data_IF_199344641799
#
_entry.id   IF_199344641799
#
_cell.length_a   1.000
_cell.length_b   1.000
_cell.length_c   1.000
_cell.angle_alpha   90.00
_cell.angle_beta   90.00
_cell.angle_gamma   90.00
#
_symmetry.space_group_name_H-M   'P 1'
#
loop_
_entity.id
_entity.type
_entity.pdbx_description
1 polymer ?
#
# COMPACT_ATOMS: atom_id res chain seq x y z
N UNK A 1 47.92 -31.69 20.98
CA UNK A 1 45.91 -32.38 21.31
C UNK A 1 45.54 -31.24 22.15
N UNK A 2 45.83 -30.47 22.35
CA UNK A 2 44.89 -29.55 23.27
C UNK A 2 44.33 -28.73 22.51
N UNK A 3 45.00 -28.25 21.47
CA UNK A 3 44.51 -26.86 20.67
C UNK A 3 43.40 -27.45 19.56
N UNK A 4 43.65 -29.12 19.07
CA UNK A 4 42.75 -29.34 18.49
C UNK A 4 41.65 -29.45 19.09
N UNK A 5 41.18 -29.71 20.29
CA UNK A 5 40.01 -30.11 21.01
C UNK A 5 39.35 -28.95 21.66
N UNK A 6 40.58 -27.18 21.53
CA UNK A 6 39.88 -25.78 21.37
C UNK A 6 39.23 -26.06 19.99
N UNK A 7 39.74 -26.15 19.23
CA UNK A 7 38.93 -25.74 17.80
C UNK A 7 37.52 -26.61 17.50
N UNK A 8 37.72 -27.89 17.90
CA UNK A 8 36.17 -28.36 18.07
C UNK A 8 35.30 -27.95 18.74
N UNK A 9 35.75 -27.29 19.63
CA UNK A 9 34.66 -27.12 20.60
C UNK A 9 34.08 -25.47 19.93
N UNK A 10 35.17 -24.66 19.91
CA UNK A 10 34.83 -23.53 19.21
C UNK A 10 33.66 -23.42 17.81
N UNK A 11 33.85 -24.78 17.15
CA UNK A 11 33.06 -24.69 15.58
C UNK A 11 31.54 -25.08 16.22
N UNK A 12 31.19 -25.59 17.35
CA UNK A 12 30.04 -25.80 18.07
C UNK A 12 29.22 -24.97 18.39
N UNK A 13 29.51 -23.94 18.60
CA UNK A 13 29.06 -22.75 19.41
C UNK A 13 28.59 -21.46 18.24
N UNK A 14 28.69 -21.66 16.98
CA UNK A 14 28.39 -20.32 15.86
C UNK A 14 27.40 -20.94 14.92
N UNK A 15 25.98 -20.77 15.45
CA UNK A 15 25.54 -20.91 14.20
C UNK A 15 24.48 -20.16 14.46
N UNK A 16 24.13 -18.99 13.91
CA UNK A 16 23.39 -17.49 13.95
C UNK A 16 22.10 -18.37 13.28
N UNK A 17 20.64 -18.13 13.71
CA UNK A 17 19.35 -18.11 13.13
C UNK A 17 19.20 -17.19 12.16
N UNK A 18 18.57 -16.96 11.26
CA UNK A 18 18.12 -15.90 10.65
C UNK A 18 16.70 -16.62 10.46
N UNK A 19 15.64 -15.54 10.46
CA UNK A 19 14.11 -15.12 10.25
C UNK A 19 13.92 -13.91 9.75
N UNK A 20 13.15 -14.23 8.80
CA UNK A 20 12.71 -13.06 7.76
C UNK A 20 10.99 -13.13 8.46
N UNK A 21 10.41 -12.43 8.39
CA UNK A 21 8.87 -11.67 8.50
C UNK A 21 8.71 -10.76 7.41
N UNK A 22 7.73 -11.22 6.15
CA UNK A 22 7.72 -10.50 5.36
C UNK A 22 5.61 -9.96 4.85
N UNK A 23 5.57 -8.66 4.66
CA UNK A 23 4.47 -8.16 4.55
C UNK A 23 3.44 -7.90 5.88
N UNK A 24 4.15 -8.25 7.11
CA UNK A 24 3.26 -8.22 8.42
C UNK A 24 2.70 -6.56 8.30
N UNK A 25 1.51 -6.98 8.02
CA UNK A 25 0.59 -5.77 8.83
C UNK A 25 -0.44 -5.87 9.25
N UNK A 26 -0.40 -4.20 10.22
CA UNK A 26 -1.21 -3.83 11.42
C UNK A 26 -1.48 -2.32 11.27
N UNK A 27 -2.67 -1.82 12.31
CA UNK A 27 -2.71 -0.55 12.11
C UNK A 27 -2.69 0.54 13.16
N UNK A 28 -2.00 1.59 13.12
CA UNK A 28 -1.46 1.89 13.94
C UNK A 28 -1.90 3.32 14.61
N UNK A 29 -2.15 3.86 15.56
CA UNK A 29 -2.41 4.96 16.25
C UNK A 29 -1.77 6.13 15.67
N UNK A 30 -2.66 7.57 14.86
CA UNK A 30 -1.72 8.76 14.61
C UNK A 30 -2.00 9.12 15.25
N UNK A 31 -0.66 10.21 15.46
CA UNK A 31 -0.84 11.47 16.75
C UNK A 31 -1.35 12.29 16.04
N UNK A 32 -1.54 12.59 14.30
CA UNK A 32 -2.18 13.71 13.65
C UNK A 32 -3.29 13.35 12.54
N UNK A 33 -4.07 13.83 12.07
CA UNK A 33 -4.98 13.52 10.97
C UNK A 33 -6.64 13.21 11.69
N UNK A 34 -7.49 13.24 11.14
CA UNK A 34 -8.65 13.25 11.29
C UNK A 34 -8.70 11.44 11.43
N UNK A 35 -8.13 10.69 10.45
CA UNK A 35 -8.14 9.30 10.96
C UNK A 35 -7.11 8.41 11.96
N UNK A 36 -7.20 8.37 13.18
CA UNK A 36 -6.68 7.97 14.47
C UNK A 36 -6.21 6.63 13.76
N UNK A 37 -6.17 5.53 13.11
CA UNK A 37 -5.66 4.40 12.65
C UNK A 37 -5.51 4.20 11.27
N UNK A 38 -4.02 3.86 10.58
CA UNK A 38 -3.24 4.20 9.64
C UNK A 38 -2.66 2.97 9.62
N UNK A 39 -2.90 2.30 8.78
CA UNK A 39 -2.40 0.69 8.19
C UNK A 39 -0.91 0.53 7.69
N UNK A 40 -0.31 0.07 8.14
CA UNK A 40 0.96 -0.37 7.39
C UNK A 40 1.56 -1.85 7.57
N UNK A 41 2.40 -1.97 6.68
CA UNK A 41 3.28 -2.83 5.68
C UNK A 41 4.87 -2.88 6.33
N UNK A 42 5.36 -4.22 7.07
CA UNK A 42 6.62 -4.30 7.70
C UNK A 42 7.35 -5.29 6.85
N UNK A 43 8.67 -4.98 6.89
CA UNK A 43 9.41 -6.31 6.36
C UNK A 43 10.42 -6.17 7.34
N UNK A 44 10.83 -7.46 8.54
CA UNK A 44 11.83 -7.54 9.03
C UNK A 44 12.24 -8.86 9.08
N UNK A 45 13.90 -8.21 9.25
CA UNK A 45 14.72 -9.49 9.42
C UNK A 45 15.10 -9.29 10.91
N UNK A 46 15.43 -10.75 11.40
CA UNK A 46 15.82 -11.01 12.64
C UNK A 46 17.34 -11.90 12.82
N UNK A 47 18.35 -11.87 13.08
CA UNK A 47 19.32 -12.58 13.01
C UNK A 47 19.87 -12.73 14.99
N UNK A 48 20.01 -13.91 14.92
CA UNK A 48 20.70 -14.25 16.62
C UNK A 48 20.53 -15.79 16.68
N UNK A 49 20.42 -16.08 18.06
CA UNK A 49 19.86 -17.47 18.27
C UNK A 49 19.30 -18.03 18.99
N UNK A 50 18.64 -19.32 18.68
CA UNK A 50 16.90 -19.66 19.38
C UNK A 50 16.30 -18.90 19.31
N UNK A 51 16.23 -18.40 17.87
CA UNK A 51 15.41 -17.73 17.50
C UNK A 51 13.84 -18.81 16.70
N UNK A 52 12.63 -18.40 16.80
CA UNK A 52 11.62 -19.10 16.97
C UNK A 52 10.70 -18.05 16.57
N UNK A 53 9.79 -18.18 15.24
CA UNK A 53 9.23 -17.70 14.23
C UNK A 53 7.90 -17.31 14.97
N UNK A 54 7.30 -18.24 16.12
CA UNK A 54 5.90 -18.01 16.64
C UNK A 54 5.91 -16.78 17.46
N UNK A 55 7.17 -16.88 18.49
CA UNK A 55 7.76 -15.98 19.36
C UNK A 55 7.79 -14.41 18.78
N UNK A 56 8.69 -14.81 18.25
CA UNK A 56 8.83 -13.53 17.09
C UNK A 56 8.06 -12.61 16.96
N UNK A 57 7.03 -13.08 16.06
CA UNK A 57 5.56 -12.96 15.49
C UNK A 57 4.54 -12.36 16.72
N UNK A 58 4.78 -12.75 18.18
CA UNK A 58 4.09 -12.15 18.84
C UNK A 58 4.54 -11.24 19.90
N UNK A 59 5.79 -11.39 20.11
CA UNK A 59 6.88 -9.98 20.57
C UNK A 59 6.50 -8.79 19.14
N UNK A 60 6.30 -8.91 18.16
CA UNK A 60 6.20 -8.07 17.13
C UNK A 60 5.10 -7.15 17.34
N UNK A 61 4.07 -8.54 16.77
CA UNK A 61 2.37 -8.10 17.73
C UNK A 61 2.12 -7.12 18.33
N UNK A 62 2.83 -7.17 19.88
CA UNK A 62 2.56 -6.89 21.29
C UNK A 62 3.55 -4.97 20.84
N UNK A 63 4.60 -5.38 20.50
CA UNK A 63 5.77 -4.34 20.65
C UNK A 63 4.86 -3.26 19.50
N UNK A 64 5.10 -3.56 18.37
CA UNK A 64 4.56 -2.30 17.46
C UNK A 64 3.16 -1.53 17.54
N UNK A 65 2.16 -2.28 18.73
CA UNK A 65 1.13 -2.10 19.07
C UNK A 65 1.39 -0.81 19.95
N UNK A 66 2.41 -0.36 20.75
CA UNK A 66 2.82 0.70 21.35
C UNK A 66 3.35 1.80 20.75
N UNK A 67 3.57 1.63 19.21
CA UNK A 67 3.86 2.95 18.37
C UNK A 67 3.11 3.74 18.00
N UNK A 68 3.52 4.55 17.89
CA UNK A 68 2.39 5.46 16.70
C UNK A 68 2.84 5.80 15.53
N UNK A 69 2.19 5.65 14.29
CA UNK A 69 2.50 5.74 12.79
C UNK A 69 3.41 6.33 12.81
N UNK A 70 3.91 7.57 13.29
CA UNK A 70 4.46 8.63 12.72
C UNK A 70 6.00 8.38 13.11
N UNK A 71 5.98 7.89 14.47
CA UNK A 71 7.34 7.22 14.97
C UNK A 71 8.73 6.96 14.24
N UNK A 72 7.26 5.49 13.68
CA UNK A 72 8.00 4.65 13.23
C UNK A 72 8.45 4.99 11.32
N UNK A 73 8.51 5.97 11.36
CA UNK A 73 8.85 6.43 9.93
C UNK A 73 9.80 7.52 10.26
N UNK A 74 10.56 7.70 11.30
CA UNK A 74 11.72 8.08 12.01
C UNK A 74 12.89 7.54 12.54
N UNK A 75 14.45 7.77 12.01
CA UNK A 75 15.17 6.91 12.23
C UNK A 75 14.68 6.71 13.60
N UNK A 76 14.94 7.77 14.65
CA UNK A 76 15.13 7.87 16.38
C UNK A 76 13.87 7.04 16.53
N UNK A 77 12.80 6.81 15.84
CA UNK A 77 11.16 5.55 16.66
C UNK A 77 11.38 4.59 15.97
N UNK A 78 12.05 4.49 14.59
CA UNK A 78 12.79 2.43 13.90
C UNK A 78 13.81 2.03 15.05
N UNK A 79 15.06 2.78 15.54
CA UNK A 79 16.20 2.47 16.32
C UNK A 79 15.54 2.52 17.92
N UNK A 80 14.40 2.94 18.40
CA UNK A 80 13.50 2.86 19.51
C UNK A 80 12.37 1.35 19.34
N UNK A 81 12.27 1.39 18.47
CA UNK A 81 11.25 0.14 18.12
C UNK A 81 12.18 -1.20 18.22
N UNK A 82 13.40 -1.29 17.07
CA UNK A 82 14.23 -2.78 17.23
C UNK A 82 14.49 -2.55 18.66
N UNK A 83 15.17 -1.66 19.60
CA UNK A 83 15.68 -2.00 20.55
C UNK A 83 14.65 -2.30 21.73
N UNK A 84 13.42 -2.01 21.78
CA UNK A 84 12.19 -2.23 22.60
C UNK A 84 11.97 -3.61 22.35
N UNK A 85 11.90 -3.99 20.68
CA UNK A 85 11.07 -5.14 20.41
C UNK A 85 12.76 -6.91 20.80
N UNK A 86 13.73 -6.37 20.84
CA UNK A 86 14.88 -7.10 21.09
C UNK A 86 15.12 -7.27 22.32
N UNK A 87 14.94 -5.82 23.54
CA UNK A 87 14.69 -6.05 24.72
C UNK A 87 13.55 -7.09 25.22
N UNK A 88 12.28 -7.07 24.52
CA UNK A 88 10.85 -7.76 24.89
C UNK A 88 10.74 -9.23 24.66
N UNK A 89 11.33 -9.32 23.54
CA UNK A 89 11.69 -10.78 23.12
C UNK A 89 12.85 -11.46 23.73
N UNK A 90 13.92 -10.88 24.05
CA UNK A 90 15.05 -11.33 24.84
C UNK A 90 14.52 -11.77 25.94
N UNK A 91 13.98 -11.21 26.67
CA UNK A 91 13.37 -11.36 27.94
C UNK A 91 12.10 -12.19 28.51
N UNK A 92 11.09 -12.06 27.19
CA UNK A 92 9.72 -12.68 27.76
C UNK A 92 10.51 -14.24 27.28
N UNK A 93 10.71 -14.24 25.90
CA UNK A 93 10.69 -15.46 25.28
C UNK A 93 12.47 -16.61 25.59
N UNK A 94 13.34 -16.03 25.78
CA UNK A 94 14.44 -16.07 26.07
C UNK A 94 14.96 -16.50 24.68
N UNK A 95 15.05 -15.26 23.68
CA UNK A 95 15.48 -15.80 22.19
C UNK A 95 17.26 -14.83 22.93
N UNK A 96 17.69 -14.82 21.83
CA UNK A 96 19.05 -14.00 21.73
C UNK A 96 19.05 -13.83 20.33
N UNK A 97 17.78 -12.78 20.51
CA UNK A 97 18.17 -11.48 19.14
C UNK A 97 19.32 -10.79 19.20
N UNK A 98 20.19 -10.82 18.14
CA UNK A 98 21.23 -9.49 18.42
C UNK A 98 21.10 -8.63 17.18
N UNK A 99 20.55 -8.77 16.16
CA UNK A 99 19.90 -7.76 15.47
C UNK A 99 18.80 -8.17 14.82
N UNK A 100 17.93 -6.83 14.57
CA UNK A 100 16.78 -6.72 13.63
C UNK A 100 17.20 -5.79 12.44
N UNK A 101 16.34 -6.01 11.62
CA UNK A 101 16.49 -5.52 10.20
C UNK A 101 15.73 -5.02 9.76
N UNK A 102 15.13 -3.40 9.48
CA UNK A 102 14.14 -3.24 8.95
C UNK A 102 13.91 -3.13 7.29
N UNK A 103 13.72 -4.30 7.08
CA UNK A 103 13.87 -4.28 5.69
C UNK A 103 13.29 -3.32 4.37
N UNK A 104 11.86 -2.96 5.14
CA UNK A 104 10.84 -2.19 4.75
C UNK A 104 9.56 -1.69 5.84
N UNK A 105 9.43 -0.51 5.53
CA UNK A 105 8.36 0.56 6.16
C UNK A 105 7.62 1.15 5.01
N UNK A 106 6.28 0.59 4.85
CA UNK A 106 5.21 1.19 3.93
C UNK A 106 3.90 1.86 4.30
N UNK A 107 3.47 2.82 4.52
CA UNK A 107 1.75 3.15 4.63
C UNK A 107 0.85 2.44 3.95
N UNK A 108 0.20 1.90 3.87
CA UNK A 108 -1.14 1.22 3.63
C UNK A 108 -2.07 2.37 3.02
N UNK A 109 -2.10 3.29 2.33
CA UNK A 109 -3.54 4.34 1.91
C UNK A 109 -4.61 3.84 1.52
N UNK A 110 -5.30 3.55 2.75
CA UNK A 110 -6.62 3.30 2.22
C UNK A 110 -6.88 4.57 1.87
N UNK A 111 -7.72 5.35 0.81
CA UNK A 111 -7.90 6.46 -0.28
C UNK A 111 -9.12 6.92 1.26
N UNK A 112 -8.92 8.02 1.30
CA UNK A 112 -9.32 9.03 2.40
C UNK A 112 -10.50 9.76 2.28
N UNK A 113 -11.65 8.93 2.24
CA UNK A 113 -12.49 9.82 1.25
C UNK A 113 -13.36 11.33 2.31
N UNK A 114 -12.55 11.46 3.48
CA UNK A 114 -12.81 12.69 4.30
C UNK A 114 -11.53 13.61 3.51
N UNK A 115 -10.36 13.14 3.64
CA UNK A 115 -8.83 13.84 2.94
C UNK A 115 -9.58 14.23 1.57
N UNK A 116 -10.42 13.50 0.99
CA UNK A 116 -10.93 14.09 -0.61
C UNK A 116 -11.65 14.93 -0.43
N UNK A 117 -12.98 15.07 0.41
CA UNK A 117 -13.86 15.64 0.49
C UNK A 117 -13.21 17.04 1.08
N UNK A 118 -12.27 17.05 2.01
CA UNK A 118 -11.81 18.63 1.97
C UNK A 118 -10.85 19.32 0.64
N UNK A 119 -10.14 18.38 0.35
CA UNK A 119 -9.74 18.73 -1.09
C UNK A 119 -10.34 19.09 -1.82
N UNK A 120 -11.55 18.52 -2.00
CA UNK A 120 -12.73 18.70 -2.82
C UNK A 120 -13.08 20.36 -2.64
N UNK A 121 -13.80 20.58 -0.98
CA UNK A 121 -14.35 21.61 -0.46
C UNK A 121 -13.33 22.96 -0.51
N UNK A 122 -11.72 22.76 -0.02
CA UNK A 122 -10.92 23.73 -0.52
C UNK A 122 -10.25 23.93 -1.75
N UNK A 123 -10.34 23.30 -2.73
CA UNK A 123 -9.71 23.59 -4.14
C UNK A 123 -11.28 24.10 -5.29
N UNK A 124 -12.29 23.15 -5.03
CA UNK A 124 -13.89 23.93 -5.61
C UNK A 124 -14.69 25.08 -4.89
N UNK A 125 -14.03 25.46 -3.70
CA UNK A 125 -15.11 26.48 -3.02
C UNK A 125 -16.65 26.00 -3.15
N UNK A 126 -16.94 24.65 -2.97
CA UNK A 126 -18.81 24.34 -2.89
C UNK A 126 -19.22 24.90 -1.86
N UNK A 127 -20.22 25.78 -1.64
CA UNK A 127 -20.98 26.67 -0.74
C UNK A 127 -21.95 25.73 -0.48
N UNK A 128 -22.24 25.76 0.61
CA UNK A 128 -22.99 24.38 1.37
C UNK A 128 -24.49 24.10 1.16
N UNK A 129 -24.69 24.31 -0.35
CA UNK A 129 -25.96 24.13 -0.55
C UNK A 129 -25.83 22.67 -1.67
N UNK A 130 -25.18 22.03 -1.31
CA UNK A 130 -25.27 20.71 -1.63
C UNK A 130 -25.78 19.26 -0.64
N UNK A 131 -26.94 19.61 -0.36
CA UNK A 131 -27.51 18.87 0.93
C UNK A 131 -28.34 17.84 -0.05
N UNK A 132 -28.01 17.05 -0.96
CA UNK A 132 -28.58 15.71 -1.50
C UNK A 132 -27.39 15.20 -2.38
N UNK A 133 -26.36 14.14 -2.12
CA UNK A 133 -25.63 13.54 -2.78
C UNK A 133 -26.84 11.91 -2.66
N UNK A 134 -27.38 11.87 -3.40
CA UNK A 134 -28.60 10.91 -3.94
C UNK A 134 -27.50 9.57 -3.99
N UNK A 135 -27.84 8.61 -3.14
CA UNK A 135 -26.87 7.18 -3.19
C UNK A 135 -27.65 7.12 -4.65
N UNK A 136 -25.88 6.70 -5.22
CA UNK A 136 -25.77 6.14 -6.95
C UNK A 136 -25.86 4.57 -6.51
N UNK A 137 -26.82 3.93 -7.13
CA UNK A 137 -26.91 2.49 -6.68
C UNK A 137 -26.26 1.71 -7.18
N UNK A 138 -25.08 0.98 -6.44
CA UNK A 138 -24.38 0.35 -6.39
C UNK A 138 -25.26 -0.93 -7.29
N UNK A 139 -24.72 -1.06 -8.60
CA UNK A 139 -25.07 -1.83 -9.49
C UNK A 139 -23.79 -2.95 -9.35
N UNK A 140 -24.26 -3.96 -8.56
CA UNK A 140 -23.37 -5.39 -8.55
C UNK A 140 -23.10 -6.13 -9.65
N UNK A 141 -22.51 -5.82 -10.31
CA UNK A 141 -21.38 -6.51 -11.31
C UNK A 141 -21.04 -7.61 -11.01
N UNK A 142 -21.43 -8.80 -11.31
CA UNK A 142 -21.37 -10.19 -10.60
C UNK A 142 -20.18 -10.48 -11.85
N UNK A 143 -18.85 -10.30 -10.99
CA UNK A 143 -17.55 -11.08 -11.93
C UNK A 143 -17.72 -12.20 -11.57
N UNK A 144 -18.23 -13.16 -12.06
CA UNK A 144 -17.99 -14.69 -11.58
C UNK A 144 -16.77 -15.64 -12.28
N UNK A 145 -15.69 -15.51 -10.96
CA UNK A 145 -14.33 -16.10 -11.73
C UNK A 145 -14.76 -17.14 -12.50
N UNK A 146 -14.15 -17.37 -13.91
CA UNK A 146 -13.83 -18.67 -14.21
C UNK A 146 -12.97 -19.06 -13.86
N UNK A 147 -12.38 -20.51 -13.27
CA UNK A 147 -11.88 -21.20 -12.80
C UNK A 147 -11.95 -22.43 -13.70
N UNK A 148 -11.54 -22.43 -14.91
CA UNK A 148 -11.32 -23.88 -15.64
C UNK A 148 -11.24 -24.96 -15.18
N UNK A 149 -12.54 -25.95 -15.32
CA UNK A 149 -11.81 -27.67 -15.20
C UNK A 149 -13.07 -28.48 -16.39
N UNK A 150 -12.27 -28.88 -17.23
CA UNK A 150 -12.29 -29.80 -18.61
C UNK A 150 -13.83 -30.92 -18.65
N UNK A 151 -14.63 -30.86 -19.39
CA UNK A 151 -15.26 -31.91 -19.48
C UNK A 151 -16.25 -31.66 -20.99
N UNK A 152 -16.33 -32.91 -22.20
CA UNK A 152 -16.82 -32.65 -23.21
C UNK A 152 -18.03 -33.18 -23.31
N UNK A 153 -18.90 -32.14 -24.54
CA UNK A 153 -19.83 -33.17 -25.27
C UNK A 153 -20.56 -32.37 -26.25
N UNK A 154 -20.76 -32.47 -27.68
CA UNK A 154 -21.41 -32.73 -28.50
C UNK A 154 -22.52 -31.57 -28.79
N UNK A 155 -22.79 -31.03 -29.97
CA UNK A 155 -23.81 -30.69 -30.82
C UNK A 155 -24.91 -29.98 -30.76
N UNK A 156 -25.31 -29.37 -30.97
CA UNK A 156 -26.25 -28.80 -32.15
C UNK A 156 -26.83 -27.37 -32.57
N UNK A 157 -26.46 -26.56 -33.26
CA UNK A 157 -27.20 -25.58 -34.27
C UNK A 157 -28.56 -24.37 -33.61
N UNK A 158 -27.94 -23.44 -33.82
CA UNK A 158 -29.02 -22.52 -35.10
C UNK A 158 -29.29 -21.04 -34.89
N UNK A 159 -29.19 -20.60 -35.91
CA UNK A 159 -28.97 -18.80 -36.20
C UNK A 159 -29.74 -18.06 -35.17
N UNK A 160 -29.57 -16.67 -34.91
CA UNK A 160 -30.26 -15.52 -35.62
C UNK A 160 -29.31 -14.46 -35.43
N UNK A 161 -29.42 -13.64 -35.94
CA UNK A 161 -28.79 -12.38 -36.56
C UNK A 161 -28.66 -11.32 -35.89
N UNK A 162 -27.67 -10.21 -35.45
CA UNK A 162 -27.73 -9.30 -35.88
C UNK A 162 -27.97 -8.71 -35.05
N UNK A 163 -27.35 -7.30 -34.32
CA UNK A 163 -27.53 -5.66 -34.40
C UNK A 163 -27.12 -5.21 -33.04
N UNK A 164 -26.22 -4.21 -33.12
CA UNK A 164 -25.92 -3.25 -31.88
C UNK A 164 -24.23 -3.42 -31.61
N UNK A 165 -23.72 -3.32 -32.56
CA UNK A 165 -21.90 -3.04 -32.10
C UNK A 165 -21.50 -2.20 -33.77
N UNK A 166 -21.96 -0.93 -33.08
CA UNK A 166 -21.61 0.36 -33.87
C UNK A 166 -21.69 1.54 -32.62
N UNK A 167 -22.16 2.03 -31.94
CA UNK A 167 -22.54 3.39 -30.97
C UNK A 167 -20.76 3.70 -30.21
N UNK A 168 -20.63 2.72 -29.43
CA UNK A 168 -19.81 3.06 -28.71
C UNK A 168 -18.20 3.54 -29.29
N UNK A 169 -17.65 2.94 -30.79
CA UNK A 169 -16.90 3.47 -31.25
C UNK A 169 -16.73 5.20 -31.51
N UNK A 170 -18.04 5.18 -32.24
CA UNK A 170 -18.22 6.64 -32.29
C UNK A 170 -18.15 7.78 -31.41
N UNK A 171 -18.18 7.77 -29.98
CA UNK A 171 -18.59 8.73 -29.12
C UNK A 171 -17.11 9.00 -28.48
N UNK A 172 -16.28 7.91 -28.74
CA UNK A 172 -14.54 7.44 -28.10
C UNK A 172 -14.17 8.36 -29.11
N UNK A 173 -14.48 8.43 -30.69
CA UNK A 173 -13.74 9.44 -31.56
C UNK A 173 -14.20 11.25 -31.73
N UNK A 174 -15.63 11.16 -31.20
CA UNK A 174 -15.93 12.38 -31.17
C UNK A 174 -15.18 12.86 -29.83
N UNK A 175 -15.25 12.58 -28.93
CA UNK A 175 -14.50 12.98 -27.87
C UNK A 175 -12.93 12.95 -27.81
N UNK A 176 -11.96 12.10 -28.34
CA UNK A 176 -10.51 12.05 -28.63
C UNK A 176 -10.61 13.30 -29.92
N UNK A 177 -11.16 13.88 -30.51
CA UNK A 177 -11.40 15.26 -31.59
C UNK A 177 -11.18 16.46 -30.78
N UNK A 178 -12.30 16.31 -29.94
CA UNK A 178 -12.64 17.42 -29.09
C UNK A 178 -11.16 17.79 -28.02
N UNK A 179 -10.60 16.68 -27.56
CA UNK A 179 -9.45 16.87 -26.40
C UNK A 179 -8.78 17.40 -27.86
N UNK A 180 -8.03 16.49 -28.75
CA UNK A 180 -7.30 17.20 -29.98
C UNK A 180 -7.57 18.80 -30.17
N UNK A 181 -8.67 19.34 -30.19
CA UNK A 181 -9.36 20.86 -30.84
C UNK A 181 -8.59 22.00 -29.93
N UNK A 182 -8.91 21.34 -28.23
CA UNK A 182 -8.72 21.84 -27.22
C UNK A 182 -7.16 22.24 -26.95
N UNK A 183 -6.59 21.10 -27.33
CA UNK A 183 -5.20 21.14 -26.79
C UNK A 183 -4.26 22.51 -28.01
N UNK A 184 -5.02 22.09 -29.48
CA UNK A 184 -4.21 22.97 -30.57
C UNK A 184 -4.43 24.34 -29.92
N UNK A 185 -5.93 24.79 -29.78
CA UNK A 185 -6.24 26.37 -29.25
C UNK A 185 -5.17 26.52 -28.09
N UNK A 186 -5.11 26.12 -27.35
CA UNK A 186 -4.13 26.37 -26.19
C UNK A 186 -2.85 26.53 -26.72
N UNK A 187 -2.66 25.86 -27.47
CA UNK A 187 -1.15 26.44 -28.12
C UNK A 187 -1.03 27.30 -28.73
N UNK A 188 -2.14 27.35 -29.41
CA UNK A 188 -2.22 28.57 -29.84
C UNK A 188 -2.59 30.08 -29.49
N UNK A 189 -2.98 30.08 -28.27
CA UNK A 189 -3.42 31.07 -27.34
C UNK A 189 -1.60 31.18 -26.09
N UNK A 190 -0.80 30.12 -26.72
CA UNK A 190 0.47 30.32 -26.11
C UNK A 190 1.38 31.10 -27.19
N UNK A 191 1.24 31.01 -28.42
CA UNK A 191 2.03 31.67 -29.37
C UNK A 191 1.65 33.08 -29.75
N UNK A 192 0.55 33.51 -29.24
CA UNK A 192 0.11 34.90 -29.57
C UNK A 192 1.47 35.71 -28.77
N UNK A 193 2.33 36.18 -29.45
CA UNK A 193 2.64 37.59 -28.95
C UNK A 193 1.88 38.80 -28.01
N UNK A 194 2.46 38.89 -26.85
CA UNK A 194 1.46 39.85 -25.77
C UNK A 194 2.07 40.94 -26.80
N UNK A 195 1.02 41.81 -27.46
CA UNK A 195 1.62 43.16 -27.90
C UNK A 195 1.43 44.16 -26.99
N UNK A 196 2.51 44.36 -26.75
CA UNK A 196 2.64 45.68 -25.36
C UNK A 196 1.70 46.66 -25.75
N UNK A 197 1.25 47.17 -24.57
CA UNK A 197 1.93 48.78 -23.84
C UNK A 197 1.31 49.61 -25.36
N UNK A 198 0.25 50.50 -25.37
CA UNK A 198 0.71 52.00 -25.92
C UNK A 198 -0.20 52.45 -25.69
N UNK A 199 0.45 53.09 -24.26
CA UNK A 199 0.39 54.72 -24.01
C UNK A 199 -0.56 55.49 -24.77
N UNK A 200 -1.65 55.43 -24.36
CA UNK A 200 -1.79 57.31 -23.75
C UNK A 200 -3.22 57.11 -22.74
#
# INVERSE_FOLDING_TARGET
MKIFILCIFAVLYSVADTISIEKFKTDLYSKTGSNILKKIELDLEFEGNKLEENKIKDALNTIISSYFYEDLFTEVGKNNFKETLLKFSNKKYKTQIEYIYIIRVNSIKEFDMEELKKILKDNLKLDEEASDFQELPLQQKNIRQDVNETKMNDINLSNDKNTSVNKEANVSKEAMDMILKTMEDAQKQMLLPHKNEELF
#
